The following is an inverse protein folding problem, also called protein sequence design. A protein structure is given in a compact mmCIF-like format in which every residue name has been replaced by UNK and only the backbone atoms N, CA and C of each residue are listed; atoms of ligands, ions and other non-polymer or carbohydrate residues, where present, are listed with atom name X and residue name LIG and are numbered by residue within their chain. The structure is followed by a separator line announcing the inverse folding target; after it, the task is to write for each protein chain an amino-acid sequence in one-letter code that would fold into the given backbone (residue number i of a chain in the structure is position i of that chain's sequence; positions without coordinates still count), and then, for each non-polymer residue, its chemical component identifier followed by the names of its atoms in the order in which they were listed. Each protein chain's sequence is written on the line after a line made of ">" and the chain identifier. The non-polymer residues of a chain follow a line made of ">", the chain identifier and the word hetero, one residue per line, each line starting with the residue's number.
data_IF_674187734007
#
_entry.id   IF_674187734007
#
_cell.length_a   1.000
_cell.length_b   1.000
_cell.length_c   1.000
_cell.angle_alpha   90.00
_cell.angle_beta   90.00
_cell.angle_gamma   90.00
#
_symmetry.space_group_name_H-M   'P 1'
#
loop_
_entity.id
_entity.type
_entity.pdbx_description
1 polymer ?
#
# COMPACT_ATOMS: atom_id res chain seq x y z
N UNK A 1 -9.17 -22.83 -25.48
CA UNK A 1 -9.76 -21.71 -24.73
C UNK A 1 -8.81 -21.76 -23.40
N UNK A 2 -8.91 -20.17 -23.25
CA UNK A 2 -8.41 -19.71 -22.38
C UNK A 2 -9.07 -19.99 -20.84
N UNK A 3 -8.49 -20.48 -19.69
CA UNK A 3 -8.70 -20.86 -18.57
C UNK A 3 -9.88 -20.08 -18.08
N UNK A 4 -11.03 -20.32 -17.08
CA UNK A 4 -11.59 -19.76 -16.45
C UNK A 4 -10.44 -18.76 -15.53
N UNK A 5 -10.40 -17.44 -14.93
CA UNK A 5 -9.64 -16.88 -14.16
C UNK A 5 -10.85 -16.03 -12.88
N UNK A 6 -10.29 -17.07 -11.93
CA UNK A 6 -11.04 -16.38 -10.35
C UNK A 6 -10.32 -15.50 -9.74
N UNK A 7 -10.72 -14.25 -9.65
CA UNK A 7 -9.76 -13.22 -8.76
C UNK A 7 -10.46 -12.98 -7.42
N UNK A 8 -9.80 -13.15 -6.41
CA UNK A 8 -10.30 -12.92 -5.04
C UNK A 8 -9.91 -11.53 -5.05
N UNK A 9 -11.07 -10.74 -4.59
CA UNK A 9 -10.98 -9.67 -4.35
C UNK A 9 -11.57 -9.49 -2.16
N UNK A 10 -11.25 -10.27 -1.68
CA UNK A 10 -11.33 -10.27 -0.40
C UNK A 10 -11.16 -8.75 0.50
N UNK A 11 -9.77 -8.77 0.21
CA UNK A 11 -9.44 -7.19 0.32
C UNK A 11 -10.76 -6.04 0.55
N UNK A 12 -11.08 -6.28 -0.95
CA UNK A 12 -11.96 -4.86 -1.36
C UNK A 12 -13.35 -5.18 -0.77
N UNK A 13 -13.32 -6.32 -0.98
CA UNK A 13 -15.39 -6.90 -0.28
C UNK A 13 -15.04 -6.38 1.19
N UNK A 14 -13.99 -5.70 2.07
CA UNK A 14 -13.84 -5.33 3.55
C UNK A 14 -13.25 -3.93 3.26
N UNK A 15 -13.32 -3.32 1.93
CA UNK A 15 -13.33 -1.98 1.84
C UNK A 15 -14.08 -1.07 2.20
N UNK A 16 -15.52 -1.48 1.93
CA UNK A 16 -15.96 -0.25 2.75
C UNK A 16 -15.97 0.22 4.51
N UNK A 17 -14.94 -0.99 4.94
CA UNK A 17 -14.36 -0.61 6.36
C UNK A 17 -13.39 0.70 6.55
N UNK A 18 -12.79 0.59 5.54
CA UNK A 18 -12.04 1.93 5.61
C UNK A 18 -12.62 3.57 4.65
N UNK A 19 -11.85 4.39 4.99
CA UNK A 19 -12.21 5.90 4.48
C UNK A 19 -11.73 6.27 2.95
N UNK A 20 -10.01 5.74 2.85
CA UNK A 20 -9.62 5.81 1.52
C UNK A 20 -8.88 4.07 1.74
N UNK A 21 -8.60 3.85 0.25
CA UNK A 21 -7.77 2.79 0.09
C UNK A 21 -6.55 2.38 0.51
N UNK A 22 -6.00 1.42 0.87
CA UNK A 22 -4.69 1.33 1.22
C UNK A 22 -3.91 1.12 -0.50
N UNK A 23 -2.89 1.29 0.21
CA UNK A 23 -1.64 0.47 -1.10
C UNK A 23 -2.01 -1.16 -1.58
N UNK A 24 -2.08 -1.86 -0.87
CA UNK A 24 -2.42 -3.44 -1.15
C UNK A 24 -3.88 -3.04 -1.72
N UNK A 25 -4.86 -2.29 -1.23
CA UNK A 25 -6.50 -2.47 -1.90
C UNK A 25 -6.41 -1.89 -3.62
N UNK A 26 -5.41 -0.82 -3.33
CA UNK A 26 -5.25 -0.08 -4.93
C UNK A 26 -4.62 -0.93 -5.81
N UNK A 27 -3.48 -1.75 -5.09
CA UNK A 27 -2.90 -3.32 -6.17
C UNK A 27 -4.12 -3.94 -6.36
N UNK A 28 -4.77 -4.58 -5.35
CA UNK A 28 -6.10 -5.52 -5.66
C UNK A 28 -7.32 -4.55 -6.76
N UNK A 29 -7.54 -3.63 -7.11
CA UNK A 29 -8.24 -3.04 -7.56
C UNK A 29 -7.66 -2.90 -9.21
N UNK A 30 -6.36 -2.52 -9.07
CA UNK A 30 -5.79 -2.54 -10.42
C UNK A 30 -6.51 -3.98 -11.09
N UNK A 31 -5.63 -4.87 -10.34
CA UNK A 31 -6.00 -6.33 -11.04
C UNK A 31 -7.70 -6.77 -11.27
N UNK A 32 -8.23 -6.02 -10.42
CA UNK A 32 -9.65 -6.44 -10.91
C UNK A 32 -10.24 -5.74 -12.25
N UNK A 33 -9.62 -4.60 -12.34
CA UNK A 33 -9.94 -3.76 -13.23
C UNK A 33 -9.46 -4.30 -14.53
N UNK A 34 -8.26 -4.77 -14.06
CA UNK A 34 -7.29 -5.19 -15.42
C UNK A 34 -8.16 -6.52 -16.21
N UNK A 35 -8.42 -7.28 -15.11
CA UNK A 35 -8.81 -8.78 -15.40
C UNK A 35 -10.40 -8.82 -15.87
N UNK A 36 -11.28 -7.84 -15.68
CA UNK A 36 -12.70 -7.90 -15.77
C UNK A 36 -12.35 -7.73 -16.57
N UNK A 37 -11.50 -6.24 -17.56
CA UNK A 37 -12.13 -6.15 -18.99
C UNK A 37 -11.14 -6.58 -20.14
N UNK A 38 -9.73 -7.39 -19.77
CA UNK A 38 -8.90 -7.66 -20.60
C UNK A 38 -8.54 -8.97 -20.43
N UNK A 39 -9.44 -10.00 -19.64
CA UNK A 39 -8.75 -11.58 -19.78
C UNK A 39 -9.70 -11.92 -20.89
N UNK A 40 -9.12 -12.75 -21.69
CA UNK A 40 -9.85 -13.08 -22.84
C UNK A 40 -10.57 -14.43 -23.18
N UNK A 41 -10.26 -15.45 -21.39
CA UNK A 41 -11.80 -15.99 -21.00
C UNK A 41 -12.57 -15.68 -19.89
N UNK A 42 -13.25 -16.80 -19.65
CA UNK A 42 -14.10 -16.53 -18.42
C UNK A 42 -13.49 -15.65 -17.20
N UNK A 43 -14.15 -14.65 -16.88
CA UNK A 43 -13.46 -13.89 -15.63
C UNK A 43 -14.48 -13.86 -14.09
N UNK A 44 -14.37 -14.27 -13.38
CA UNK A 44 -15.06 -14.27 -12.19
C UNK A 44 -14.05 -13.74 -10.85
N UNK A 45 -15.29 -13.45 -10.07
CA UNK A 45 -14.24 -12.56 -8.79
C UNK A 45 -15.04 -13.64 -7.18
N UNK A 46 -14.05 -13.70 -6.59
CA UNK A 46 -14.40 -14.56 -5.61
C UNK A 46 -14.44 -13.73 -4.46
N UNK A 47 -15.49 -13.70 -3.66
CA UNK A 47 -15.49 -12.95 -2.29
C UNK A 47 -15.91 -13.99 -1.18
N UNK A 48 -15.86 -13.51 0.08
CA UNK A 48 -16.24 -13.98 1.25
C UNK A 48 -17.89 -13.22 1.80
N UNK A 49 -18.74 -14.71 2.17
CA UNK A 49 -20.05 -14.15 2.23
C UNK A 49 -20.78 -14.91 3.25
N UNK A 50 -21.61 -14.29 3.63
CA UNK A 50 -22.62 -15.13 4.96
C UNK A 50 -22.96 -16.83 4.74
N UNK A 51 -22.59 -17.58 3.88
CA UNK A 51 -22.71 -18.66 3.14
C UNK A 51 -20.87 -19.38 2.58
N UNK A 52 -19.97 -18.74 3.32
CA UNK A 52 -18.71 -19.26 2.71
C UNK A 52 -18.23 -18.44 1.54
N UNK A 53 -16.89 -19.05 1.01
CA UNK A 53 -16.63 -18.43 -0.10
C UNK A 53 -17.54 -18.54 -1.71
N UNK A 54 -17.61 -17.41 -2.43
CA UNK A 54 -18.58 -17.67 -3.18
C UNK A 54 -18.15 -16.29 -4.32
N UNK A 55 -18.40 -17.16 -5.50
CA UNK A 55 -18.08 -16.25 -6.94
C UNK A 55 -18.95 -15.97 -7.52
N UNK A 56 -18.93 -14.54 -8.86
CA UNK A 56 -19.90 -13.87 -9.21
C UNK A 56 -19.40 -13.55 -10.52
N UNK A 57 -19.95 -13.45 -11.35
CA UNK A 57 -19.97 -13.06 -12.89
C UNK A 57 -19.58 -12.00 -13.05
N UNK A 58 -18.74 -10.97 -13.92
CA UNK A 58 -18.07 -10.07 -14.28
C UNK A 58 -19.06 -8.88 -13.89
N UNK A 59 -20.30 -8.89 -14.87
CA UNK A 59 -21.65 -8.05 -14.58
C UNK A 59 -21.72 -7.43 -13.21
N UNK A 60 -21.70 -8.80 -12.00
CA UNK A 60 -22.11 -7.97 -10.31
C UNK A 60 -20.77 -7.79 -9.81
N UNK A 61 -19.58 -8.40 -10.13
CA UNK A 61 -18.34 -7.60 -10.02
C UNK A 61 -18.15 -6.26 -10.24
N UNK A 62 -18.02 -6.03 -11.44
CA UNK A 62 -17.98 -4.40 -12.05
C UNK A 62 -18.88 -3.85 -11.08
N UNK A 63 -20.43 -3.90 -10.80
CA UNK A 63 -21.34 -3.29 -10.46
C UNK A 63 -20.67 -2.67 -8.68
N UNK A 64 -19.76 -4.38 -7.72
CA UNK A 64 -19.48 -3.97 -6.56
C UNK A 64 -18.15 -3.03 -6.53
N UNK A 65 -17.30 -3.09 -7.50
CA UNK A 65 -16.45 -1.84 -7.79
C UNK A 65 -16.79 -0.70 -7.47
N UNK A 66 -17.73 -0.74 -8.64
CA UNK A 66 -18.05 0.58 -8.64
C UNK A 66 -18.53 1.15 -7.49
N UNK A 67 -19.53 0.49 -7.00
CA UNK A 67 -19.99 0.93 -5.45
C UNK A 67 -19.39 0.63 -4.26
N UNK A 68 -18.12 0.55 -4.32
CA UNK A 68 -17.03 0.45 -3.50
C UNK A 68 -16.30 2.04 -3.85
N UNK A 69 -16.08 2.19 -4.97
CA UNK A 69 -15.14 3.32 -5.50
C UNK A 69 -16.51 4.60 -4.87
N UNK A 70 -17.28 4.32 -5.42
CA UNK A 70 -18.42 5.57 -4.55
C UNK A 70 -18.00 5.86 -2.77
N UNK A 71 -18.14 4.43 -2.58
CA UNK A 71 -17.83 4.76 -0.68
C UNK A 71 -16.33 5.02 -0.63
N UNK A 72 -15.52 5.28 -1.27
CA UNK A 72 -13.84 5.75 -0.97
C UNK A 72 -13.97 6.85 -1.17
N UNK A 73 -13.21 7.60 -0.55
CA UNK A 73 -13.25 9.04 -0.72
C UNK A 73 -11.94 9.61 -1.81
N UNK A 74 -12.01 8.59 -3.05
CA UNK A 74 -10.91 9.13 -3.94
C UNK A 74 -11.07 9.92 -4.91
N UNK A 75 -12.34 10.87 -5.14
CA UNK A 75 -13.01 11.78 -5.84
C UNK A 75 -13.21 12.73 -5.16
N UNK A 76 -13.14 12.70 -3.80
CA UNK A 76 -13.17 14.16 -3.27
C UNK A 76 -11.73 15.21 -3.43
N UNK A 77 -12.42 16.04 -3.93
CA UNK A 77 -11.29 17.22 -4.30
C UNK A 77 -10.72 17.67 -3.10
N UNK A 78 -9.38 18.32 -3.28
CA UNK A 78 -8.76 18.87 -1.81
C UNK A 78 -9.47 19.98 -1.65
N UNK A 79 -9.84 20.57 -2.13
CA UNK A 79 -10.75 22.32 -1.69
C UNK A 79 -11.52 21.40 -0.38
N UNK A 80 -12.27 19.92 -0.54
CA UNK A 80 -13.31 19.68 -0.39
C UNK A 80 -12.94 19.02 1.00
N UNK A 81 -11.78 18.75 1.46
CA UNK A 81 -10.86 17.85 2.57
C UNK A 81 -10.80 18.38 3.36
N UNK A 82 -11.27 18.42 4.58
CA UNK A 82 -11.08 18.91 5.71
C UNK A 82 -9.62 18.67 6.43
N UNK A 83 -9.12 17.18 6.07
CA UNK A 83 -7.68 16.70 6.50
C UNK A 83 -6.72 17.66 5.53
N UNK A 84 -6.69 18.03 4.19
CA UNK A 84 -6.23 18.59 3.38
C UNK A 84 -5.86 20.07 4.00
N UNK A 85 -7.34 21.14 4.28
CA UNK A 85 -7.98 21.99 4.50
C UNK A 85 -6.67 22.42 6.18
N UNK A 86 -7.13 21.19 6.78
CA UNK A 86 -6.29 21.44 8.42
C UNK A 86 -4.58 21.18 8.16
N UNK A 87 -3.99 20.68 7.34
CA UNK A 87 -2.83 20.38 6.82
C UNK A 87 -2.16 21.72 6.32
N UNK A 88 -2.77 21.83 5.45
CA UNK A 88 -2.02 23.74 4.69
C UNK A 88 -2.43 24.63 5.38
N UNK A 89 -3.31 24.54 6.43
CA UNK A 89 -3.72 25.81 7.36
C UNK A 89 -2.38 25.71 8.42
N UNK A 90 -1.69 24.20 8.97
CA UNK A 90 -0.64 24.38 9.82
C UNK A 90 0.47 24.54 8.91
N UNK A 91 0.97 23.88 7.84
CA UNK A 91 2.13 24.56 7.05
C UNK A 91 2.37 26.01 7.00
N UNK A 92 0.79 26.73 6.64
CA UNK A 92 0.92 28.06 6.43
C UNK A 92 1.33 29.06 7.52
N UNK A 93 0.91 28.56 8.58
CA UNK A 93 0.50 29.27 10.08
C UNK A 93 1.95 29.03 11.38
N UNK A 94 2.30 29.41 11.91
CA UNK A 94 3.03 29.17 13.35
C UNK A 94 2.06 28.85 14.34
N UNK A 95 0.92 28.43 14.10
CA UNK A 95 0.16 27.83 14.95
C UNK A 95 0.67 26.14 15.68
N UNK A 96 0.36 26.10 16.77
CA UNK A 96 0.70 24.73 16.81
C UNK A 96 -0.31 23.65 16.45
N UNK A 97 0.29 22.54 15.99
CA UNK A 97 -0.99 21.65 15.77
C UNK A 97 -1.67 20.95 17.15
N UNK A 98 -2.99 21.30 16.65
CA UNK A 98 -4.21 20.46 17.88
C UNK A 98 -4.00 19.06 17.93
N UNK A 99 -3.42 18.15 18.65
CA UNK A 99 -2.88 17.00 19.12
C UNK A 99 -4.21 15.98 18.83
N UNK A 100 -4.99 16.29 19.92
CA UNK A 100 -6.55 16.07 20.29
C UNK A 100 -7.37 15.92 19.37
N UNK A 101 -7.00 16.53 17.84
CA UNK A 101 -7.62 16.33 16.25
C UNK A 101 -7.64 15.10 16.11
N UNK A 102 -6.29 14.29 16.43
CA UNK A 102 -5.72 13.03 15.82
C UNK A 102 -6.65 11.99 16.25
N UNK A 103 -7.88 11.76 17.19
CA UNK A 103 -8.32 10.55 16.85
C UNK A 103 -8.61 9.67 15.41
N UNK A 104 -8.23 8.66 15.30
CA UNK A 104 -8.39 7.88 13.91
C UNK A 104 -10.20 8.12 13.53
N UNK A 105 -10.46 9.11 12.62
CA UNK A 105 -11.77 8.68 12.54
C UNK A 105 -12.17 7.18 11.60
N UNK A 106 -11.86 6.20 12.62
CA UNK A 106 -12.50 5.20 12.03
C UNK A 106 -14.20 5.19 11.59
N UNK A 107 -14.43 4.91 11.17
CA UNK A 107 -16.49 4.84 10.72
C UNK A 107 -16.55 4.44 11.59
N UNK A 108 -17.86 4.86 12.59
CA UNK A 108 -18.67 4.14 13.38
C UNK A 108 -19.01 2.88 12.76
N UNK A 109 -18.65 1.92 13.48
CA UNK A 109 -18.87 0.62 13.57
C UNK A 109 -20.44 -0.13 13.05
N UNK A 110 -21.55 0.84 13.29
CA UNK A 110 -22.73 0.45 12.86
C UNK A 110 -23.13 1.43 11.18
N UNK A 111 -21.91 2.08 10.49
CA UNK A 111 -21.98 3.15 9.22
C UNK A 111 -21.38 2.03 8.54
N UNK A 112 -19.79 0.90 8.65
CA UNK A 112 -19.61 0.14 8.03
C UNK A 112 -19.96 -0.93 7.97
N UNK A 113 -20.86 -1.45 8.73
CA UNK A 113 -21.94 -2.33 8.54
C UNK A 113 -22.78 -2.29 7.88
N UNK A 114 -23.82 -0.88 7.63
CA UNK A 114 -24.51 -0.80 6.46
C UNK A 114 -23.93 -0.43 5.52
N UNK A 115 -22.64 -0.06 5.13
CA UNK A 115 -21.71 0.24 3.97
C UNK A 115 -22.13 -1.18 3.18
N UNK A 116 -21.24 -2.14 4.07
CA UNK A 116 -21.25 -3.14 4.28
C UNK A 116 -22.46 -4.28 3.38
N UNK A 117 -23.60 -4.08 3.95
CA UNK A 117 -25.00 -4.76 3.52
C UNK A 117 -25.34 -3.99 2.24
N UNK A 118 -25.11 -2.65 1.80
CA UNK A 118 -25.87 -1.94 1.04
C UNK A 118 -24.70 -2.40 0.02
N UNK A 119 -23.78 -2.98 -0.31
CA UNK A 119 -22.45 -3.08 -0.96
C UNK A 119 -23.16 -4.76 -1.61
N UNK A 120 -23.34 -5.53 -0.48
CA UNK A 120 -23.86 -7.29 -0.65
C UNK A 120 -25.33 -7.59 -1.04
N UNK A 121 -25.86 -6.47 -0.81
CA UNK A 121 -27.43 -6.65 -1.16
C UNK A 121 -27.72 -5.80 -2.09
N UNK A 122 -27.24 -4.50 -2.92
CA UNK A 122 -27.21 -3.70 -3.73
C UNK A 122 -26.77 -4.18 -5.01
N UNK A 123 -25.88 -4.92 -5.28
CA UNK A 123 -25.49 -5.49 -6.25
C UNK A 123 -25.40 -7.24 -6.57
N UNK A 124 -26.25 -7.57 -5.27
CA UNK A 124 -26.84 -8.95 -5.58
C UNK A 124 -25.54 -9.93 -5.46
N UNK A 125 -24.32 -9.50 -4.67
CA UNK A 125 -23.53 -10.08 -3.92
C UNK A 125 -23.63 -10.93 -2.68
N UNK A 126 -24.91 -11.22 -2.46
CA UNK A 126 -24.96 -12.20 -1.46
C UNK A 126 -25.40 -13.72 -2.00
N UNK A 127 -25.65 -13.61 -3.23
CA UNK A 127 -26.29 -14.95 -3.57
C UNK A 127 -25.12 -15.43 -4.87
N UNK A 128 -23.73 -15.59 -4.36
CA UNK A 128 -23.00 -16.23 -5.32
C UNK A 128 -22.98 -17.70 -5.60
N UNK A 129 -22.37 -18.16 -6.92
CA UNK A 129 -22.06 -19.74 -7.28
C UNK A 129 -21.01 -19.89 -6.06
N UNK A 130 -21.04 -20.94 -5.62
CA UNK A 130 -19.65 -21.96 -4.46
C UNK A 130 -18.49 -22.12 -5.39
N UNK A 131 -17.68 -21.43 -4.39
CA UNK A 131 -16.26 -21.92 -5.60
C UNK A 131 -15.97 -23.21 -5.68
N UNK A 132 -16.91 -24.29 -5.25
CA UNK A 132 -16.76 -25.90 -5.05
C UNK A 132 -16.98 -25.98 -6.48
N UNK A 133 -17.93 -25.18 -7.51
CA UNK A 133 -18.38 -25.18 -9.02
C UNK A 133 -17.86 -24.45 -10.16
N UNK A 134 -16.71 -24.26 -9.27
CA UNK A 134 -15.42 -23.16 -10.53
C UNK A 134 -15.07 -24.57 -11.16
N UNK A 135 -14.88 -23.90 -12.63
CA UNK A 135 -14.54 -24.92 -13.47
C UNK A 135 -13.45 -25.55 -13.19
N UNK A 136 -13.23 -26.85 -13.81
CA UNK A 136 -11.41 -27.91 -14.09
C UNK A 136 -10.53 -26.88 -14.41
N UNK A 137 -9.42 -26.92 -13.73
CA UNK A 137 -8.53 -25.88 -14.36
C UNK A 137 -8.13 -24.27 -14.25
N UNK A 138 -9.01 -23.90 -13.54
CA UNK A 138 -9.39 -22.50 -13.16
C UNK A 138 -7.92 -22.14 -12.49
N UNK A 139 -7.64 -20.45 -12.88
CA UNK A 139 -6.65 -19.97 -12.31
C UNK A 139 -7.41 -19.39 -11.38
N UNK A 140 -6.95 -19.90 -9.69
CA UNK A 140 -6.76 -18.65 -8.76
C UNK A 140 -6.14 -17.71 -8.37
N UNK A 141 -6.35 -16.35 -8.84
CA UNK A 141 -5.36 -15.60 -8.08
C UNK A 141 -5.81 -14.44 -7.09
N UNK A 142 -4.83 -14.32 -5.94
CA UNK A 142 -5.51 -13.87 -4.77
C UNK A 142 -4.33 -12.77 -4.56
N UNK A 143 -4.46 -11.60 -5.12
CA UNK A 143 -3.54 -9.92 -4.51
C UNK A 143 -3.25 -9.99 -3.43
N UNK A 144 -4.78 -10.25 -2.33
CA UNK A 144 -4.81 -8.74 -1.61
C UNK A 144 -3.69 -9.79 0.26
N UNK A 145 -3.56 -10.98 -0.05
CA UNK A 145 -2.59 -11.62 1.38
C UNK A 145 -3.42 -11.42 2.53
N UNK A 146 -4.55 -10.84 2.52
CA UNK A 146 -5.20 -10.57 3.74
C UNK A 146 -6.17 -11.96 4.46
N UNK A 147 -6.50 -12.81 3.75
CA UNK A 147 -6.97 -14.08 4.37
C UNK A 147 -6.41 -15.50 3.50
N UNK A 148 -5.17 -15.34 3.57
CA UNK A 148 -4.24 -17.03 3.10
C UNK A 148 -5.11 -17.11 4.61
N UNK A 149 -6.05 -17.35 5.04
CA UNK A 149 -6.30 -17.88 6.72
C UNK A 149 -7.23 -19.16 6.14
N UNK A 150 -6.93 -20.25 7.17
CA UNK A 150 -8.05 -21.40 6.46
C UNK A 150 -9.57 -21.71 6.57
N UNK A 151 -10.25 -20.43 6.91
CA UNK A 151 -11.39 -20.48 6.88
C UNK A 151 -11.95 -19.98 5.21
N UNK A 152 -10.77 -19.45 4.58
CA UNK A 152 -10.97 -18.61 3.46
C UNK A 152 -10.87 -19.21 2.29
N UNK A 153 -9.34 -20.42 2.42
CA UNK A 153 -8.92 -21.02 1.35
C UNK A 153 -9.05 -22.69 1.42
N UNK A 154 -8.99 -22.97 2.74
CA UNK A 154 -9.22 -24.41 2.83
C UNK A 154 -10.40 -25.70 1.72
N UNK A 155 -11.12 -24.48 1.08
CA UNK A 155 -11.61 -25.43 -0.48
C UNK A 155 -10.38 -25.94 -1.35
N UNK A 156 -9.45 -24.85 -1.57
CA UNK A 156 -8.22 -25.15 -2.35
C UNK A 156 -7.77 -26.62 -2.50
N UNK A 157 -7.16 -26.86 -0.85
CA UNK A 157 -6.96 -28.65 -0.71
C UNK A 157 -7.90 -29.08 -1.24
N UNK A 158 -9.15 -29.43 -1.59
CA UNK A 158 -9.84 -30.10 -1.89
C UNK A 158 -10.08 -29.95 -3.44
N UNK A 159 -9.37 -28.94 -4.18
CA UNK A 159 -9.53 -28.77 -5.65
C UNK A 159 -7.81 -28.87 -6.08
N UNK A 160 -7.26 -29.59 -6.20
CA UNK A 160 -5.65 -29.73 -6.62
C UNK A 160 -5.61 -29.56 -8.22
N UNK A 161 -6.85 -29.02 -8.74
CA UNK A 161 -7.18 -29.35 -10.15
C UNK A 161 -6.89 -27.47 -10.44
N UNK A 162 -7.21 -26.91 -9.78
CA UNK A 162 -7.30 -25.48 -9.51
C UNK A 162 -5.73 -24.96 -9.46
N UNK A 163 -4.97 -24.25 -10.35
CA UNK A 163 -4.20 -23.11 -10.67
C UNK A 163 -4.03 -22.24 -9.43
N UNK A 164 -3.74 -22.36 -8.02
CA UNK A 164 -3.78 -21.41 -7.08
C UNK A 164 -2.35 -20.55 -7.46
N UNK A 165 -2.43 -19.01 -7.23
CA UNK A 165 -1.64 -18.18 -7.70
C UNK A 165 -1.76 -16.81 -6.69
N UNK A 166 -0.69 -17.00 -5.83
CA UNK A 166 -0.66 -15.87 -4.86
C UNK A 166 0.36 -14.77 -4.90
N UNK A 167 0.16 -13.68 -4.40
CA UNK A 167 0.90 -12.21 -4.27
C UNK A 167 1.46 -12.24 -2.67
N UNK A 168 2.89 -12.47 -2.42
CA UNK A 168 3.30 -11.82 -1.48
C UNK A 168 3.17 -10.21 -1.20
N UNK A 169 3.32 -9.65 -0.52
CA UNK A 169 3.51 -8.12 -0.15
C UNK A 169 4.71 -8.07 -0.16
N UNK A 170 4.66 -8.47 1.36
CA UNK A 170 5.87 -8.56 2.31
C UNK A 170 5.94 -9.27 3.19
N UNK A 171 7.00 -9.83 4.22
CA UNK A 171 7.28 -10.86 5.20
C UNK A 171 7.68 -10.13 6.18
N UNK A 172 7.34 -8.65 6.52
CA UNK A 172 7.88 -8.12 7.80
C UNK A 172 7.54 -8.30 9.03
N UNK A 173 6.22 -9.18 9.48
CA UNK A 173 6.39 -9.37 10.53
C UNK A 173 6.38 -10.53 11.41
N UNK A 174 7.23 -11.20 9.96
CA UNK A 174 8.14 -12.18 10.46
C UNK A 174 9.38 -12.00 10.54
N UNK A 175 10.00 -10.77 10.05
CA UNK A 175 12.14 -10.72 9.44
C UNK A 175 12.02 -9.93 10.70
N UNK A 176 10.76 -9.13 11.27
CA UNK A 176 10.86 -8.04 12.07
C UNK A 176 9.95 -7.50 13.33
N UNK A 177 9.86 -9.26 14.25
CA UNK A 177 9.02 -9.01 14.81
C UNK A 177 8.98 -8.34 16.07
N UNK A 178 10.00 -7.94 16.29
CA UNK A 178 9.84 -6.69 17.65
C UNK A 178 9.23 -5.93 16.85
N UNK A 179 9.14 -5.25 15.84
CA UNK A 179 7.89 -3.74 15.29
C UNK A 179 6.62 -4.58 15.07
N UNK A 180 6.21 -5.30 15.81
CA UNK A 180 5.17 -5.99 15.02
C UNK A 180 4.47 -6.77 16.25
N UNK A 181 3.09 -6.39 16.29
CA UNK A 181 2.28 -7.67 17.38
C UNK A 181 2.02 -8.21 17.65
N UNK A 182 2.11 -9.48 18.82
CA UNK A 182 2.34 -10.81 18.91
C UNK A 182 1.12 -11.64 17.74
N UNK A 183 0.14 -11.16 17.71
CA UNK A 183 -1.60 -11.42 16.95
C UNK A 183 -1.09 -11.70 15.91
N UNK A 184 -0.28 -10.11 15.13
CA UNK A 184 -0.25 -9.78 13.70
C UNK A 184 0.89 -10.89 12.98
N UNK A 185 2.12 -11.23 14.16
CA UNK A 185 3.21 -12.16 13.44
C UNK A 185 2.45 -13.82 13.80
N UNK A 186 1.36 -13.77 14.47
CA UNK A 186 0.85 -15.33 14.49
C UNK A 186 0.04 -15.53 13.27
N UNK A 187 -0.23 -14.73 13.04
CA UNK A 187 -1.36 -14.73 11.64
C UNK A 187 -0.81 -14.53 10.21
N UNK A 188 0.70 -14.00 10.42
CA UNK A 188 1.44 -14.01 9.17
C UNK A 188 2.40 -15.15 8.97
N UNK A 189 2.78 -16.24 10.54
CA UNK A 189 2.71 -17.54 10.40
C UNK A 189 1.88 -18.44 9.86
N UNK A 190 0.56 -17.93 10.54
CA UNK A 190 -0.42 -18.93 9.22
C UNK A 190 -0.38 -18.80 7.86
N UNK A 191 -0.86 -17.15 7.97
CA UNK A 191 -0.79 -17.20 6.11
C UNK A 191 0.29 -17.77 5.37
N UNK A 192 1.60 -17.72 5.68
CA UNK A 192 3.04 -18.03 5.38
C UNK A 192 3.17 -19.87 5.07
N UNK A 193 2.53 -20.31 6.27
CA UNK A 193 2.61 -21.74 5.95
C UNK A 193 0.78 -22.08 5.27
N UNK A 194 -0.14 -21.81 4.95
CA UNK A 194 -1.06 -22.28 3.88
C UNK A 194 -0.26 -21.51 2.70
N UNK A 195 0.20 -20.90 2.10
CA UNK A 195 0.54 -20.17 1.16
C UNK A 195 1.41 -21.27 0.73
N UNK A 196 2.88 -21.75 1.67
CA UNK A 196 3.30 -23.11 1.16
C UNK A 196 2.58 -23.88 0.61
N UNK A 197 1.34 -24.48 1.68
CA UNK A 197 0.78 -25.66 1.54
C UNK A 197 0.64 -25.60 0.38
N UNK A 198 -0.44 -24.72 0.10
CA UNK A 198 -1.77 -24.43 -0.94
C UNK A 198 -1.42 -23.84 -2.28
N UNK A 199 -0.03 -22.62 -2.39
CA UNK A 199 0.02 -22.34 -3.74
C UNK A 199 1.09 -22.98 -4.67
N UNK A 200 0.77 -22.93 -5.71
CA UNK A 200 1.11 -23.61 -7.59
C UNK A 200 2.50 -22.66 -7.74
N UNK A 201 1.76 -21.42 -7.50
CA UNK A 201 2.53 -20.50 -7.92
C UNK A 201 2.63 -18.79 -6.81
N UNK A 202 3.87 -17.90 -7.32
CA UNK A 202 3.97 -16.78 -6.40
C UNK A 202 4.16 -15.36 -7.23
N UNK A 203 3.61 -14.61 -6.71
CA UNK A 203 3.58 -13.52 -7.41
C UNK A 203 4.87 -12.18 -6.07
N UNK A 204 5.46 -11.31 -6.44
CA UNK A 204 5.80 -10.39 -5.57
C UNK A 204 6.62 -9.05 -6.32
N UNK A 205 6.15 -7.89 -5.73
CA UNK A 205 6.43 -6.52 -6.27
C UNK A 205 7.97 -6.37 -6.15
N UNK A 206 8.67 -6.81 -5.46
CA UNK A 206 10.33 -6.82 -5.60
C UNK A 206 11.13 -8.06 -5.59
N UNK A 207 12.44 -7.94 -6.02
CA UNK A 207 13.79 -8.93 -5.56
C UNK A 207 13.99 -8.99 -3.95
N UNK A 208 13.64 -7.89 -3.43
CA UNK A 208 13.88 -7.98 -2.27
C UNK A 208 12.77 -8.73 -1.69
N UNK A 209 11.54 -8.93 -1.66
CA UNK A 209 10.29 -9.79 -1.36
C UNK A 209 10.88 -11.08 -2.29
N UNK A 210 11.71 -11.73 -2.69
CA UNK A 210 11.88 -12.50 -3.81
C UNK A 210 12.74 -13.24 -2.52
N UNK A 211 14.01 -12.35 -2.58
CA UNK A 211 14.58 -12.72 -1.26
C UNK A 211 14.47 -13.30 0.04
N UNK A 212 13.51 -12.49 0.56
CA UNK A 212 12.97 -12.85 1.88
C UNK A 212 12.41 -14.23 1.98
N UNK A 213 11.50 -14.63 0.51
CA UNK A 213 10.66 -16.24 0.40
C UNK A 213 11.83 -17.25 0.86
N UNK A 214 13.52 -16.45 0.90
CA UNK A 214 14.44 -17.64 0.96
C UNK A 214 15.25 -17.84 2.41
N UNK A 215 14.29 -17.14 3.17
CA UNK A 215 14.89 -17.00 4.71
C UNK A 215 14.68 -18.86 5.13
N UNK A 216 15.65 -19.18 6.07
CA UNK A 216 15.56 -20.30 6.69
C UNK A 216 14.55 -20.61 7.88
N UNK A 217 14.08 -19.67 8.16
CA UNK A 217 12.98 -19.78 9.14
C UNK A 217 11.60 -19.88 8.60
N UNK A 218 11.87 -19.76 7.29
CA UNK A 218 10.24 -19.91 6.34
C UNK A 218 10.12 -21.21 6.04
N UNK A 219 8.91 -22.26 5.82
CA UNK A 219 8.76 -23.16 5.03
C UNK A 219 9.55 -22.89 3.85
N UNK A 220 10.22 -24.63 3.62
CA UNK A 220 11.56 -24.66 2.91
C UNK A 220 10.38 -24.57 0.94
N UNK A 221 9.56 -24.84 1.17
CA UNK A 221 8.75 -24.90 -0.59
C UNK A 221 8.08 -23.30 -1.14
N UNK A 222 7.95 -22.27 -0.31
CA UNK A 222 8.28 -20.87 -0.42
C UNK A 222 9.81 -21.06 -1.26
N UNK A 223 10.68 -20.86 -1.16
CA UNK A 223 11.56 -20.91 -1.94
C UNK A 223 11.99 -21.17 -3.52
N UNK A 224 11.04 -22.43 -3.04
CA UNK A 224 10.88 -23.86 -4.69
C UNK A 224 9.75 -23.38 -5.30
N UNK A 225 8.90 -22.37 -5.15
CA UNK A 225 7.93 -22.42 -5.94
C UNK A 225 8.26 -21.18 -7.10
N UNK A 226 7.55 -21.72 -8.40
CA UNK A 226 7.81 -20.64 -9.29
C UNK A 226 7.33 -19.35 -8.57
N UNK A 227 8.11 -18.57 -9.33
CA UNK A 227 8.10 -16.98 -8.75
C UNK A 227 8.20 -15.75 -9.53
N UNK A 228 7.32 -15.25 -10.04
CA UNK A 228 7.65 -13.90 -10.93
C UNK A 228 7.65 -12.67 -9.33
N UNK A 229 8.79 -12.37 -10.35
CA UNK A 229 9.08 -10.48 -9.86
C UNK A 229 8.47 -9.69 -10.51
N UNK A 230 7.22 -8.72 -10.45
CA UNK A 230 7.37 -7.71 -10.86
C UNK A 230 6.81 -6.25 -10.49
N UNK A 231 7.84 -5.40 -10.43
CA UNK A 231 7.81 -4.19 -9.70
C UNK A 231 6.52 -3.35 -9.73
N UNK A 232 5.65 -2.79 -9.03
CA UNK A 232 4.80 -2.40 -9.13
C UNK A 232 4.28 -0.81 -9.70
N UNK A 233 3.61 -0.67 -10.39
CA UNK A 233 3.23 0.65 -11.18
C UNK A 233 2.59 1.59 -10.16
N UNK A 234 3.05 2.85 -10.87
CA UNK A 234 2.30 3.83 -10.25
C UNK A 234 1.15 4.12 -9.94
N UNK A 235 -0.11 4.64 -8.79
CA UNK A 235 -1.68 4.20 -9.02
C UNK A 235 -1.94 5.41 -10.29
N UNK A 236 -2.91 5.08 -10.94
CA UNK A 236 -3.06 5.90 -12.04
C UNK A 236 -3.83 7.65 -11.58
N UNK A 237 -4.42 7.63 -10.14
CA UNK A 237 -4.49 8.24 -9.67
C UNK A 237 -3.65 9.80 -9.26
N UNK A 238 -2.11 9.16 -9.40
CA UNK A 238 -0.67 9.80 -9.30
C UNK A 238 -0.30 10.30 -10.84
N UNK A 239 -1.03 9.84 -12.13
CA UNK A 239 -0.88 10.20 -13.24
C UNK A 239 -1.70 11.18 -13.74
N UNK A 240 -2.35 11.41 -13.85
CA UNK A 240 -3.32 11.91 -13.94
C UNK A 240 -3.03 13.47 -13.92
N UNK A 241 -3.68 14.70 -14.78
CA UNK A 241 -2.79 16.17 -14.77
C UNK A 241 -3.24 16.47 -13.11
N UNK A 242 -2.52 17.17 -12.19
CA UNK A 242 -2.59 17.90 -11.50
C UNK A 242 -1.99 19.15 -11.23
N UNK A 243 -2.71 20.19 -10.29
CA UNK A 243 -1.63 21.98 -10.16
C UNK A 243 -1.15 21.80 -8.78
N UNK A 244 -0.44 22.09 -8.70
CA UNK A 244 0.13 22.33 -7.67
C UNK A 244 -0.56 23.48 -6.73
N UNK A 245 -0.56 23.76 -5.24
CA UNK A 245 -1.03 24.73 -4.59
C UNK A 245 -0.77 25.92 -4.55
N UNK A 246 -1.36 26.88 -5.24
CA UNK A 246 -0.19 28.70 -5.42
C UNK A 246 0.06 28.90 -4.19
N UNK A 247 -0.30 28.70 -2.92
CA UNK A 247 -0.35 29.17 -1.56
C UNK A 247 0.76 28.08 -0.52
N UNK A 248 0.71 26.62 -0.90
CA UNK A 248 2.00 25.94 -0.90
C UNK A 248 3.57 25.95 -1.80
N UNK A 249 3.39 27.09 -2.97
CA UNK A 249 4.66 27.29 -3.22
C UNK A 249 5.91 27.77 -2.88
N UNK A 250 5.77 28.34 -1.86
CA UNK A 250 6.75 28.91 -1.10
C UNK A 250 6.95 28.62 0.46
N UNK A 251 5.99 27.30 0.71
CA UNK A 251 6.22 26.71 2.03
C UNK A 251 7.30 25.57 2.13
N UNK A 252 7.94 25.71 3.26
CA UNK A 252 8.88 24.90 3.41
C UNK A 252 8.56 23.86 4.10
N UNK A 253 8.54 22.54 3.63
CA UNK A 253 8.05 21.53 4.43
C UNK A 253 8.49 20.25 3.82
N UNK A 254 8.34 18.71 4.30
CA UNK A 254 9.08 17.97 4.22
C UNK A 254 7.45 16.97 4.22
N UNK A 255 7.56 16.04 3.76
CA UNK A 255 6.32 14.59 3.93
C UNK A 255 6.23 13.70 3.58
N UNK A 256 6.16 12.66 5.10
CA UNK A 256 6.39 11.29 4.66
C UNK A 256 5.10 10.77 5.08
N UNK A 257 5.00 9.82 4.42
CA UNK A 257 3.47 9.24 3.87
C UNK A 257 3.60 7.75 4.35
N UNK A 258 2.40 7.08 5.21
CA UNK A 258 2.05 5.82 5.28
C UNK A 258 1.50 5.29 6.57
N UNK A 259 1.09 4.29 6.68
CA UNK A 259 0.62 4.62 8.57
C UNK A 259 1.69 4.34 9.44
N UNK A 260 1.42 5.34 10.54
CA UNK A 260 2.07 5.23 11.94
C UNK A 260 2.28 4.18 12.34
N UNK A 261 3.28 3.00 11.38
CA UNK A 261 3.83 1.75 12.53
C UNK A 261 5.22 1.92 12.60
N UNK A 262 5.64 0.87 13.69
CA UNK A 262 7.48 0.88 14.03
C UNK A 262 8.41 0.51 12.65
N UNK A 263 7.98 -0.02 12.08
CA UNK A 263 9.03 -0.25 10.67
C UNK A 263 8.81 0.81 10.04
N UNK A 264 8.05 2.00 9.90
CA UNK A 264 8.42 3.01 9.34
C UNK A 264 8.94 4.32 9.69
N UNK A 265 9.40 3.74 11.10
CA UNK A 265 10.56 4.45 11.97
C UNK A 265 9.83 6.06 11.85
N UNK A 266 8.98 6.31 11.98
CA UNK A 266 8.98 7.76 12.43
C UNK A 266 9.27 8.45 13.36
N UNK A 267 9.98 7.75 14.60
CA UNK A 267 10.23 8.08 15.71
C UNK A 267 11.51 9.05 15.35
N UNK A 268 12.51 8.58 14.18
CA UNK A 268 13.63 9.16 13.59
C UNK A 268 13.24 10.21 13.17
N UNK A 269 12.64 10.40 12.51
CA UNK A 269 12.48 11.90 11.83
C UNK A 269 11.45 13.21 13.01
N UNK A 270 11.30 12.44 13.86
CA UNK A 270 10.38 13.21 15.14
C UNK A 270 11.94 13.70 15.91
N UNK A 271 13.08 12.72 16.45
CA UNK A 271 14.70 13.06 16.76
C UNK A 271 15.24 14.26 15.95
N UNK A 272 15.38 13.64 14.81
CA UNK A 272 15.61 14.77 13.73
C UNK A 272 14.83 16.26 13.85
N UNK A 273 13.68 16.39 13.95
CA UNK A 273 12.97 18.00 14.16
C UNK A 273 13.19 18.22 15.58
N UNK A 274 13.33 17.48 16.53
CA UNK A 274 13.64 17.97 18.07
C UNK A 274 15.22 18.42 17.68
N UNK A 275 15.65 18.14 17.00
CA UNK A 275 17.47 18.58 16.63
C UNK A 275 17.24 19.92 16.23
N UNK A 276 16.62 19.91 14.83
CA UNK A 276 16.44 21.12 13.92
C UNK A 276 15.70 22.23 14.97
N UNK A 277 14.76 21.94 15.59
CA UNK A 277 14.15 22.72 16.45
C UNK A 277 15.05 23.27 17.45
N UNK A 278 15.70 22.81 17.89
CA UNK A 278 16.85 23.49 19.23
C UNK A 278 18.00 24.40 18.16
N UNK A 279 18.26 23.72 16.89
CA UNK A 279 19.13 24.95 16.31
C UNK A 279 18.77 25.83 15.72
N UNK A 280 17.55 26.08 14.72
CA UNK A 280 16.96 26.71 14.19
C UNK A 280 16.25 27.59 14.72
N UNK A 281 14.88 26.87 15.92
CA UNK A 281 14.19 27.75 15.97
C UNK A 281 12.91 27.81 15.12
N UNK A 282 12.36 29.26 15.16
CA UNK A 282 11.18 28.94 13.97
C UNK A 282 11.46 29.32 12.86
N UNK A 283 13.02 28.63 12.08
CA UNK A 283 13.22 28.81 10.77
C UNK A 283 13.40 27.00 10.33
N UNK A 284 12.67 26.47 11.18
CA UNK A 284 12.87 24.66 11.05
C UNK A 284 11.57 24.67 9.92
N UNK A 285 11.53 23.82 9.11
CA UNK A 285 10.91 23.42 8.44
C UNK A 285 9.83 22.76 8.76
N UNK A 286 8.23 22.62 7.99
CA UNK A 286 7.63 22.05 9.04
C UNK A 286 7.92 20.58 8.36
N UNK A 287 7.25 19.46 9.26
CA UNK A 287 6.94 18.14 8.89
C UNK A 287 5.41 17.18 8.75
N UNK A 288 5.58 17.12 7.49
CA UNK A 288 3.64 16.72 7.76
C UNK A 288 3.73 15.23 7.83
N UNK A 289 2.86 14.13 8.50
CA UNK A 289 2.99 12.86 8.95
C UNK A 289 1.73 12.40 8.34
N UNK A 290 1.18 11.93 6.80
CA UNK A 290 0.07 11.41 6.64
C UNK A 290 -0.30 10.08 6.49
N UNK A 291 -0.76 9.49 7.32
CA UNK A 291 -0.88 8.54 7.85
C UNK A 291 -2.09 7.57 9.16
N UNK A 292 -2.66 6.54 8.37
CA UNK A 292 -3.39 5.98 10.02
C UNK A 292 -2.97 5.76 11.43
N UNK A 293 -3.46 5.52 12.17
CA UNK A 293 -2.48 5.27 13.50
C UNK A 293 -2.85 3.73 13.68
N UNK A 294 -1.75 3.46 13.63
CA UNK A 294 -1.02 1.37 14.12
C UNK A 294 -1.34 1.79 15.38
N UNK A 295 -1.45 0.00 15.78
CA UNK A 295 -1.29 -0.23 17.35
C UNK A 295 0.07 -0.21 17.81
N UNK A 296 0.52 -0.35 16.74
CA UNK A 296 2.29 -0.21 17.62
C UNK A 296 2.59 1.32 17.46
N UNK A 297 2.04 2.80 16.95
CA UNK A 297 2.15 4.00 16.88
C UNK A 297 2.35 4.80 18.08
N UNK A 298 1.77 4.05 19.48
CA UNK A 298 1.77 4.66 20.56
C UNK A 298 3.44 5.46 21.25
N UNK A 299 4.75 4.83 20.97
CA UNK A 299 5.72 5.37 21.21
C UNK A 299 5.86 6.96 20.13
N UNK A 300 5.25 6.95 19.40
CA UNK A 300 5.39 7.87 18.42
C UNK A 300 4.56 9.40 19.14
N UNK A 301 3.60 8.81 19.44
CA UNK A 301 2.73 9.81 19.99
C UNK A 301 2.94 10.19 21.66
N UNK A 302 3.67 9.19 22.12
CA UNK A 302 4.20 9.74 23.60
C UNK A 302 5.27 10.67 23.17
N UNK A 303 6.43 10.20 22.15
CA UNK A 303 7.87 11.25 22.26
C UNK A 303 7.07 12.45 21.66
N UNK A 304 5.84 12.48 20.92
CA UNK A 304 5.16 14.23 20.50
C UNK A 304 4.97 15.12 22.36
N UNK A 305 4.19 14.27 22.71
CA UNK A 305 3.40 14.63 24.04
C UNK A 305 5.15 14.98 24.81
N UNK A 306 5.84 14.06 24.94
CA UNK A 306 6.99 14.54 25.88
C UNK A 306 8.27 16.03 25.11
N UNK A 307 7.76 16.38 23.91
CA UNK A 307 8.69 16.93 23.19
C UNK A 307 8.02 18.52 22.99
N UNK A 308 7.03 18.83 23.85
CA UNK A 308 6.37 20.07 23.02
C UNK A 308 6.54 21.29 22.01
N UNK A 309 8.51 21.69 22.47
CA UNK A 309 8.52 22.01 20.90
C UNK A 309 8.48 21.91 19.39
N UNK A 310 8.21 20.90 19.36
CA UNK A 310 8.06 20.76 18.18
C UNK A 310 6.75 20.66 17.56
N UNK A 311 5.52 20.77 18.65
CA UNK A 311 4.48 20.82 17.99
C UNK A 311 4.21 21.78 16.77
N UNK A 312 4.85 23.41 16.91
CA UNK A 312 4.25 23.96 15.78
C UNK A 312 5.45 23.87 14.74
N UNK A 313 5.85 22.43 14.27
CA UNK A 313 6.56 22.10 13.22
C UNK A 313 6.54 20.86 12.78
N UNK A 314 5.67 19.88 13.73
CA UNK A 314 5.19 18.77 12.79
C UNK A 314 3.84 18.40 13.02
N UNK A 315 3.12 17.80 11.70
CA UNK A 315 1.81 17.53 12.33
C UNK A 315 1.55 16.00 11.36
N UNK A 316 0.62 15.08 12.50
CA UNK A 316 0.40 13.93 11.82
C UNK A 316 -1.07 14.02 11.67
N UNK A 317 -2.23 13.42 10.43
CA UNK A 317 -3.11 13.40 10.09
C UNK A 317 -3.08 12.25 9.29
N UNK A 318 -5.04 12.15 9.29
CA UNK A 318 -4.83 10.67 8.46
C UNK A 318 -6.40 10.84 7.95
N UNK A 319 -6.67 10.42 6.98
CA UNK A 319 -8.06 10.59 6.12
C UNK A 319 -8.13 11.63 4.72
N UNK A 320 -7.12 11.85 4.23
CA UNK A 320 -7.06 12.20 3.21
C UNK A 320 -7.18 11.84 2.48
N UNK A 321 -8.09 12.65 1.49
CA UNK A 321 -8.07 11.71 0.01
C UNK A 321 -7.07 11.63 -1.02
N UNK A 322 -7.34 10.34 -1.94
CA UNK A 322 -6.01 10.54 -3.06
C UNK A 322 -5.33 11.47 -3.31
N UNK A 323 -6.21 12.41 -3.93
CA UNK A 323 -5.80 13.91 -4.41
C UNK A 323 -5.55 14.62 -3.39
N UNK A 324 -5.99 15.01 -2.55
CA UNK A 324 -5.68 15.85 -1.55
C UNK A 324 -3.89 15.81 -1.10
N UNK A 325 -3.36 13.96 -0.82
CA UNK A 325 -2.29 14.08 -0.38
C UNK A 325 -1.55 13.72 -1.58
N UNK A 326 -1.79 13.91 -3.30
CA UNK A 326 -1.01 13.90 -4.41
C UNK A 326 -0.57 15.57 -4.05
N UNK A 327 -1.65 16.16 -3.53
CA UNK A 327 -1.10 17.65 -3.87
C UNK A 327 -0.48 17.96 -2.61
N UNK A 328 -0.65 17.57 -1.72
CA UNK A 328 0.56 17.84 -0.50
C UNK A 328 2.20 17.49 -0.95
N UNK A 329 2.24 16.00 -1.39
CA UNK A 329 3.25 15.65 -2.38
C UNK A 329 3.96 16.58 -3.18
N UNK A 330 3.32 17.15 -4.02
CA UNK A 330 3.34 17.87 -5.00
C UNK A 330 4.02 19.52 -4.79
N UNK A 331 3.94 19.68 -3.48
CA UNK A 331 4.13 20.94 -3.30
C UNK A 331 5.22 20.95 -1.95
N UNK A 332 5.88 19.26 -1.52
CA UNK A 332 6.52 19.14 -0.81
C UNK A 332 8.33 19.54 -1.28
N UNK A 333 8.88 20.22 0.04
CA UNK A 333 10.46 19.98 -0.58
C UNK A 333 10.91 18.34 -1.18
N UNK A 334 10.31 17.51 -0.06
CA UNK A 334 10.93 15.89 -0.26
C UNK A 334 9.71 15.36 0.54
N UNK A 335 9.77 13.79 -0.02
CA UNK A 335 9.58 13.24 0.56
C UNK A 335 10.01 12.24 1.58
N UNK A 336 10.25 12.01 2.43
CA UNK A 336 10.93 11.11 3.75
C UNK A 336 10.44 9.60 3.58
N UNK A 337 11.30 9.05 3.81
CA UNK A 337 11.25 6.80 3.65
C UNK A 337 12.03 6.46 4.90
N UNK A 338 11.94 7.06 5.74
CA UNK A 338 13.01 6.76 6.98
C UNK A 338 12.90 4.92 7.47
N UNK A 339 12.00 4.23 6.57
CA UNK A 339 11.56 2.74 6.92
C UNK A 339 12.57 1.84 7.12
N UNK A 340 12.09 1.09 8.32
CA UNK A 340 13.02 -0.15 8.66
C UNK A 340 13.28 -1.17 7.88
N UNK A 341 12.00 -1.28 7.47
CA UNK A 341 12.15 -2.36 6.36
C UNK A 341 10.62 -2.19 5.34
N UNK A 342 10.67 -2.59 4.09
CA UNK A 342 9.44 -2.10 2.84
C UNK A 342 9.28 -3.31 2.44
N UNK A 343 8.30 -4.18 1.94
CA UNK A 343 7.91 -4.91 0.67
C UNK A 343 8.18 -4.28 -0.64
N UNK A 344 7.99 -2.88 -1.05
CA UNK A 344 8.47 -1.99 -1.98
C UNK A 344 8.80 -0.37 -1.94
N UNK A 345 7.53 0.01 -1.64
CA UNK A 345 7.84 1.08 -1.04
C UNK A 345 7.04 2.25 -2.51
N UNK A 346 5.73 2.21 -2.71
CA UNK A 346 4.93 2.93 -3.50
C UNK A 346 4.99 4.56 -2.92
N UNK A 347 5.13 5.16 -2.01
CA UNK A 347 5.19 6.38 -1.72
C UNK A 347 6.30 7.40 -2.58
N UNK A 348 7.53 6.09 -2.61
CA UNK A 348 8.84 6.60 -3.38
C UNK A 348 8.13 6.92 -5.00
N UNK A 349 7.88 6.15 -5.46
CA UNK A 349 7.35 6.17 -7.37
C UNK A 349 6.28 7.15 -7.22
N UNK A 350 5.52 7.32 -6.45
CA UNK A 350 4.26 8.44 -6.32
C UNK A 350 4.82 9.88 -5.94
N UNK A 351 5.85 9.88 -5.22
CA UNK A 351 6.71 10.98 -5.21
C UNK A 351 7.47 11.57 -6.43
N UNK A 352 8.30 10.49 -7.12
CA UNK A 352 9.31 10.81 -7.86
C UNK A 352 8.08 10.61 -9.14
N UNK A 353 7.22 10.23 -9.90
CA UNK A 353 5.98 10.43 -10.62
C UNK A 353 5.38 11.94 -10.57
N UNK A 354 5.45 12.58 -9.62
CA UNK A 354 5.38 13.54 -9.57
C UNK A 354 6.77 14.82 -9.49
N UNK A 355 7.77 14.18 -10.10
CA UNK A 355 9.04 15.33 -9.71
C UNK A 355 9.81 15.49 -8.18
N UNK A 356 8.69 15.30 -7.50
CA UNK A 356 9.36 15.46 -6.29
C UNK A 356 10.85 14.43 -5.84
N UNK A 357 11.67 15.30 -5.04
CA UNK A 357 12.77 14.44 -4.76
C UNK A 357 12.51 13.57 -3.59
N UNK A 358 12.79 12.50 -3.07
CA UNK A 358 12.64 11.33 -2.07
C UNK A 358 13.94 11.32 -1.32
N UNK A 359 14.32 11.01 0.00
CA UNK A 359 15.43 10.96 1.32
C UNK A 359 14.70 9.09 1.27
N UNK A 360 15.52 8.48 1.32
CA UNK A 360 14.82 7.25 1.85
C UNK A 360 15.82 6.53 2.53
N UNK A 361 15.30 5.22 3.28
CA UNK A 361 16.59 4.50 3.75
C UNK A 361 17.22 3.47 2.96
N UNK A 362 18.53 3.42 3.59
CA UNK A 362 19.29 2.54 2.31
C UNK A 362 18.65 0.71 2.33
N UNK A 363 17.75 0.62 1.94
CA UNK A 363 17.31 -0.67 1.87
C UNK A 363 16.74 -1.43 0.58
N UNK A 364 17.33 -2.53 0.64
CA UNK A 364 17.12 -3.25 -0.83
C UNK A 364 15.55 -2.90 -1.93
N UNK A 365 14.46 -2.68 -0.79
CA UNK A 365 13.54 -2.76 -1.29
C UNK A 365 12.80 -1.18 -1.85
N UNK A 366 13.59 -0.16 -1.24
CA UNK A 366 13.50 1.55 -1.61
C UNK A 366 14.61 2.06 -3.09
N UNK A 367 15.71 1.07 -2.71
CA UNK A 367 16.59 0.70 -4.34
C UNK A 367 15.52 0.34 -5.35
N UNK A 368 14.97 -0.34 -5.33
CA UNK A 368 14.28 -0.95 -6.48
C UNK A 368 13.12 -0.22 -6.74
N UNK A 369 12.43 0.62 -6.13
CA UNK A 369 11.31 1.70 -5.94
C UNK A 369 11.78 2.68 -6.43
N UNK A 370 13.32 3.30 -6.09
CA UNK A 370 13.51 4.74 -6.57
C UNK A 370 14.80 4.35 -7.75
N UNK A 371 14.67 3.32 -8.30
CA UNK A 371 15.66 3.12 -9.77
C UNK A 371 15.24 4.49 -10.32
N UNK A 372 16.41 4.74 -11.04
CA UNK A 372 16.63 6.15 -12.18
C UNK A 372 15.95 7.26 -11.87
N UNK A 373 14.75 7.76 -10.77
CA UNK A 373 14.40 8.98 -9.78
C UNK A 373 15.41 9.36 -8.73
N UNK A 374 15.01 10.89 -8.78
CA UNK A 374 16.02 11.45 -7.79
C UNK A 374 15.37 11.08 -5.90
N UNK A 375 16.32 9.91 -5.92
CA UNK A 375 16.46 9.13 -4.41
C UNK A 375 17.77 10.04 -3.56
N UNK A 376 17.76 10.37 -2.67
CA UNK A 376 18.83 9.93 -1.63
C UNK A 376 19.15 9.18 -0.72
N UNK A 377 19.71 7.77 -0.82
CA UNK A 377 19.98 7.01 0.30
C UNK A 377 20.96 7.47 1.72
N UNK A 378 19.71 7.08 2.60
CA UNK A 378 20.26 7.19 4.30
C UNK A 378 20.37 6.19 4.61
N UNK A 379 21.30 5.98 5.66
CA UNK A 379 20.90 4.78 6.84
C UNK A 379 19.81 4.76 7.70
N UNK A 380 19.17 4.08 7.58
CA UNK A 380 18.31 4.12 8.72
C UNK A 380 17.45 4.25 9.69
N UNK A 381 19.22 3.97 10.59
CA UNK A 381 19.51 4.25 12.18
C UNK A 381 20.28 5.79 12.24
N UNK A 382 20.86 6.68 11.20
CA UNK A 382 21.63 7.46 11.16
C UNK A 382 20.59 8.63 11.67
N UNK A 383 20.15 9.57 12.43
CA UNK A 383 19.59 10.76 12.93
C UNK A 383 20.39 12.07 12.22
N UNK A 384 21.75 11.77 12.77
CA UNK A 384 22.68 13.00 12.20
C UNK A 384 23.21 12.96 10.27
N UNK A 385 23.08 11.98 9.90
CA UNK A 385 23.01 11.56 8.24
C UNK A 385 21.47 12.68 7.98
N UNK A 386 20.51 11.86 8.49
CA UNK A 386 19.00 12.26 7.66
C UNK A 386 19.12 13.98 8.32
N UNK A 387 19.11 14.84 9.22
CA UNK A 387 19.25 15.87 9.47
C UNK A 387 20.47 16.56 8.32
N UNK A 388 21.13 16.07 8.28
CA UNK A 388 22.34 16.89 7.41
C UNK A 388 21.58 16.97 6.16
N UNK A 389 20.88 15.93 5.58
CA UNK A 389 20.14 15.94 4.18
C UNK A 389 18.97 17.02 4.12
N UNK A 390 18.29 16.66 5.23
CA UNK A 390 17.64 17.70 5.20
C UNK A 390 17.78 19.07 5.55
N UNK A 391 19.00 19.70 6.37
CA UNK A 391 19.21 20.90 6.00
C UNK A 391 20.01 21.39 4.93
N UNK A 392 20.65 20.35 4.18
CA UNK A 392 20.93 20.56 2.75
C UNK A 392 19.59 21.25 1.83
N UNK A 393 19.06 20.22 1.69
CA UNK A 393 17.57 20.70 0.97
C UNK A 393 16.71 21.75 1.46
N UNK A 394 17.11 22.57 2.47
CA UNK A 394 16.58 23.67 2.98
C UNK A 394 17.39 24.84 2.29
N UNK A 395 18.86 24.82 1.59
CA UNK A 395 19.93 25.10 0.95
C UNK A 395 19.59 25.34 -0.14
N UNK A 396 19.76 24.20 -0.84
CA UNK A 396 19.50 24.17 -2.16
C UNK A 396 18.15 23.36 -2.68
N UNK A 397 16.95 24.15 -2.97
CA UNK A 397 15.68 23.45 -2.78
C UNK A 397 15.71 22.56 -4.37
N UNK A 398 16.57 22.53 -5.23
CA UNK A 398 16.44 21.71 -6.75
C UNK A 398 17.67 20.41 -6.62
N UNK A 399 18.05 20.24 -5.31
CA UNK A 399 18.64 18.61 -4.59
C UNK A 399 19.88 18.79 -5.78
N UNK A 400 21.02 18.62 -5.35
CA UNK A 400 22.52 18.15 -6.04
C UNK A 400 21.82 16.82 -7.67
N UNK A 401 21.50 16.95 -8.12
CA UNK A 401 20.71 15.88 -9.35
C UNK A 401 20.25 17.06 -10.31
N UNK A 402 20.66 16.52 -11.37
CA UNK A 402 19.75 16.81 -13.08
C UNK A 402 18.50 16.44 -12.55
N UNK A 403 17.31 17.36 -13.29
CA UNK A 403 15.39 16.64 -13.43
C UNK A 403 15.86 15.90 -14.01
N UNK A 404 15.94 14.15 -12.96
CA UNK A 404 16.03 12.65 -13.85
C UNK A 404 13.95 12.46 -14.06
N UNK A 405 14.49 12.32 -15.54
CA UNK A 405 13.03 11.91 -16.39
C UNK A 405 12.60 10.83 -15.74
N UNK A 406 12.43 10.83 -14.20
CA UNK A 406 11.77 9.45 -13.65
C UNK A 406 10.50 9.24 -14.54
N UNK A 407 10.71 8.03 -15.26
CA UNK A 407 9.68 7.15 -16.24
C UNK A 407 8.87 6.61 -15.43
N UNK A 408 7.70 6.69 -15.42
CA UNK A 408 6.79 5.72 -14.04
C UNK A 408 6.56 4.34 -15.22
N UNK A 409 6.79 3.25 -14.52
CA UNK A 409 6.44 1.67 -15.05
C UNK A 409 4.76 2.23 -15.17
N UNK A 410 4.30 1.31 -16.12
CA UNK A 410 3.22 1.31 -16.85
C UNK A 410 2.27 0.56 -16.39
N UNK A 411 0.79 0.08 -15.79
CA UNK A 411 0.15 -0.49 -16.09
C UNK A 411 -0.20 -1.59 -16.57
N UNK A 412 -0.14 -0.99 -17.95
CA UNK A 412 -0.12 -2.34 -18.77
C UNK A 412 1.09 -3.10 -19.53
N UNK A 413 2.39 -2.64 -19.27
CA UNK A 413 3.16 -3.34 -19.13
C UNK A 413 3.61 -4.20 -18.09
N UNK A 414 3.28 -4.05 -16.83
CA UNK A 414 3.06 -4.83 -15.62
C UNK A 414 2.08 -5.78 -15.75
N UNK A 415 0.97 -5.65 -16.64
CA UNK A 415 0.03 -6.49 -16.67
C UNK A 415 0.56 -7.55 -17.70
N UNK A 416 0.86 -7.04 -18.72
CA UNK A 416 1.35 -8.23 -19.84
C UNK A 416 2.75 -9.32 -19.44
N UNK A 417 3.83 -8.56 -18.09
CA UNK A 417 4.22 -9.74 -17.50
C UNK A 417 3.62 -10.74 -16.73
N UNK A 418 2.58 -9.98 -15.76
CA UNK A 418 1.37 -11.41 -15.12
C UNK A 418 0.27 -12.13 -15.89
N UNK A 419 0.37 -12.05 -17.18
CA UNK A 419 -0.18 -12.50 -18.11
C UNK A 419 0.34 -13.64 -18.50
N UNK A 420 1.46 -12.80 -19.36
CA UNK A 420 2.66 -14.00 -19.67
C UNK A 420 2.67 -14.93 -18.78
N UNK A 421 3.07 -15.00 -17.25
CA UNK A 421 3.36 -15.74 -16.66
C UNK A 421 2.22 -17.08 -16.27
N UNK A 422 0.84 -16.00 -15.81
CA UNK A 422 0.00 -17.09 -16.00
C UNK A 422 -0.54 -18.11 -17.17
N UNK A 423 -0.43 -17.45 -18.17
CA UNK A 423 0.00 -18.26 -19.38
C UNK A 423 0.98 -19.43 -19.41
N UNK A 424 2.24 -19.39 -18.77
CA UNK A 424 3.01 -20.03 -18.80
C UNK A 424 3.05 -21.25 -17.98
N UNK A 425 2.53 -20.93 -17.04
CA UNK A 425 1.75 -21.57 -15.76
C UNK A 425 0.65 -22.75 -15.91
N UNK A 426 -0.13 -22.27 -16.66
CA UNK A 426 -1.31 -22.65 -17.56
C UNK A 426 -0.82 -24.27 -18.33
N UNK A 427 0.14 -23.96 -19.14
CA UNK A 427 0.78 -24.63 -20.30
C UNK A 427 1.17 -25.69 -19.87
N UNK A 428 2.12 -25.33 -18.58
CA UNK A 428 2.50 -26.51 -17.69
C UNK A 428 2.11 -27.41 -16.92
N UNK A 429 1.14 -26.82 -17.06
CA UNK A 429 0.21 -27.85 -15.44
C UNK A 429 -0.54 -28.76 -16.47
N UNK A 430 -1.28 -28.08 -18.09
CA UNK A 430 -1.78 -29.01 -18.84
C UNK A 430 -0.58 -30.50 -19.15
N UNK A 431 0.18 -29.99 -19.74
CA UNK A 431 1.88 -30.76 -20.09
C UNK A 431 2.06 -32.08 -18.84
N UNK A 432 1.71 -31.57 -17.35
CA UNK A 432 1.52 -32.75 -16.30
C UNK A 432 0.43 -33.36 -16.57
N UNK A 433 -0.55 -33.13 -16.90
CA UNK A 433 -1.85 -33.88 -17.10
C UNK A 433 -2.04 -34.74 -18.51
N UNK A 434 -1.13 -34.94 -19.40
CA UNK A 434 -0.73 -35.77 -20.31
C UNK A 434 0.08 -37.11 -20.26
#
# INVERSE_FOLDING_TARGET
>A
MRSTLAIDLTCLALGPLSWTPRGIDRVELAYAWHFLNHWPGECVVVIPTLWGMRYFDRSRAVRGLLALEEIWREKISPEDDASYSRMKSFILTHSAASWSAFAPRAKPTWQQARDFFRLLRGTGLAFGKSVGSLPKDAIYLNVGQLLFLRPFISWLARRPDILSVFMIHDLLPLEYPDHHVSLGIRLDRSIVRNTAELARALIVPSHAVRTSLQQSFLPPRLATLPTHVELLPVSPAFLQPAKKDPELSHAEYFIACGAIDAHKNHILLLEVWKELVARHGDRTPKLVIAGFRSVTSKPIFDFIADHPAIHKKVIISSGLSTPALRRLIMSAKALLMPSIAEGFGLPIIEALAQGVPVLASDIPAMREAGAGGNVTYLPATDATEWRSAIEAFGKNPHGQGEVSQYVPKQWSDYFLGIEAFLTELQANQLQKHQ
#
